data_IF_210763189256
#
_entry.id   IF_210763189256
#
_cell.length_a   1.000
_cell.length_b   1.000
_cell.length_c   1.000
_cell.angle_alpha   90.00
_cell.angle_beta   90.00
_cell.angle_gamma   90.00
#
_symmetry.space_group_name_H-M   'P 1'
#
loop_
_entity.id
_entity.type
_entity.pdbx_description
1 polymer ?
#
# COMPACT_ATOMS: atom_id res chain seq x y z
N UNK A 1 12.86 -1.08 -14.70
CA UNK A 1 13.19 -0.50 -13.25
C UNK A 1 12.71 0.85 -13.07
N UNK A 2 12.37 1.50 -13.75
CA UNK A 2 12.02 3.03 -13.18
C UNK A 2 10.56 2.71 -13.56
N UNK A 3 10.04 2.74 -14.29
CA UNK A 3 8.33 2.33 -14.73
C UNK A 3 7.92 1.94 -13.50
N UNK A 4 8.55 0.76 -12.54
CA UNK A 4 8.20 0.01 -11.07
C UNK A 4 7.74 1.16 -10.37
N UNK A 5 9.12 2.39 -10.54
CA UNK A 5 9.34 3.06 -9.14
C UNK A 5 8.17 3.80 -9.25
N UNK A 6 7.50 4.74 -10.83
CA UNK A 6 6.82 5.42 -11.03
C UNK A 6 5.39 4.88 -10.59
N UNK A 7 4.90 3.81 -10.95
CA UNK A 7 3.83 2.50 -10.81
C UNK A 7 3.76 3.06 -8.46
N UNK A 8 4.81 2.19 -8.14
CA UNK A 8 4.72 2.36 -6.50
C UNK A 8 4.50 3.52 -6.11
N UNK A 9 5.12 4.66 -6.71
CA UNK A 9 4.62 6.05 -5.79
C UNK A 9 3.12 6.58 -6.34
N UNK A 10 2.67 6.23 -7.30
CA UNK A 10 1.52 6.22 -7.61
C UNK A 10 0.25 5.63 -7.14
N UNK A 11 0.66 4.16 -6.80
CA UNK A 11 0.10 3.39 -6.26
C UNK A 11 -0.03 3.97 -4.51
N UNK A 12 1.17 4.63 -4.26
CA UNK A 12 1.25 5.14 -2.44
C UNK A 12 0.36 6.03 -2.53
N UNK A 13 -0.11 7.10 -3.55
CA UNK A 13 -0.78 8.06 -3.29
C UNK A 13 -2.15 7.91 -3.83
N UNK A 14 -2.55 6.85 -4.15
CA UNK A 14 -4.21 6.39 -4.42
C UNK A 14 -4.74 5.95 -3.34
N UNK A 15 -3.82 5.53 -2.76
CA UNK A 15 -4.74 4.10 -1.91
C UNK A 15 -5.66 5.07 -0.11
N UNK A 16 -4.29 6.17 0.00
CA UNK A 16 -4.91 7.15 0.90
C UNK A 16 -5.88 7.75 0.64
N UNK A 17 -6.21 8.39 -0.30
CA UNK A 17 -6.81 9.35 -1.03
C UNK A 17 -8.22 9.26 -1.29
N UNK A 18 -8.40 7.35 -1.67
CA UNK A 18 -9.63 6.83 -1.33
C UNK A 18 -10.03 6.76 -0.17
N UNK A 19 -9.09 6.43 0.76
CA UNK A 19 -9.76 5.91 2.20
C UNK A 19 -9.90 7.48 3.07
N UNK A 20 -9.39 8.62 2.90
CA UNK A 20 -9.73 9.74 3.17
C UNK A 20 -10.62 10.33 2.64
N UNK A 21 -11.25 10.15 1.34
CA UNK A 21 -12.62 10.37 0.61
C UNK A 21 -13.83 9.84 1.08
N UNK A 22 -14.06 8.50 1.01
CA UNK A 22 -15.06 8.22 1.92
C UNK A 22 -15.19 8.23 3.76
N UNK A 23 -14.01 8.67 4.31
CA UNK A 23 -13.98 9.33 5.47
C UNK A 23 -14.97 10.58 5.68
N UNK A 24 -14.32 11.67 4.41
CA UNK A 24 -14.74 12.83 4.91
C UNK A 24 -16.21 12.66 3.82
N UNK A 25 -16.58 12.00 3.12
CA UNK A 25 -17.96 12.48 2.82
C UNK A 25 -19.41 11.16 2.80
N UNK A 26 -19.17 10.33 3.97
CA UNK A 26 -19.44 9.00 4.74
C UNK A 26 -19.37 9.53 6.39
N UNK A 27 -20.68 9.18 7.15
CA UNK A 27 -20.26 8.75 8.56
C UNK A 27 -21.24 7.90 8.52
N UNK A 28 -20.90 7.23 9.97
CA UNK A 28 -21.71 6.27 10.73
C UNK A 28 -21.71 4.89 10.26
N UNK A 29 -23.26 4.11 9.51
CA UNK A 29 -23.31 3.19 9.05
C UNK A 29 -22.90 3.01 7.04
N UNK A 30 -23.44 4.42 7.05
CA UNK A 30 -22.82 4.28 5.29
C UNK A 30 -21.63 4.38 5.09
N UNK A 31 -20.58 5.22 5.96
CA UNK A 31 -18.94 4.94 6.08
C UNK A 31 -18.79 3.23 5.85
N UNK A 32 -19.51 2.81 6.60
CA UNK A 32 -19.01 0.81 6.71
C UNK A 32 -19.75 0.22 5.34
N UNK A 33 -21.00 1.16 4.93
CA UNK A 33 -20.79 0.22 3.85
C UNK A 33 -19.85 0.38 2.51
N UNK A 34 -19.37 2.27 2.74
CA UNK A 34 -18.86 2.71 1.58
C UNK A 34 -17.21 1.93 1.42
N UNK A 35 -16.59 1.54 2.77
CA UNK A 35 -15.78 0.62 3.07
C UNK A 35 -15.92 -0.54 2.86
N UNK A 36 -17.14 -1.38 2.57
CA UNK A 36 -17.95 -3.10 2.36
C UNK A 36 -17.45 -2.89 0.96
N UNK A 37 -18.01 -1.82 0.14
CA UNK A 37 -17.97 -1.22 -1.70
C UNK A 37 -16.70 -1.88 -1.69
N UNK A 38 -15.45 -0.88 -1.42
CA UNK A 38 -14.52 -0.73 -1.54
C UNK A 38 -14.09 -2.02 -1.73
N UNK A 39 -13.71 -2.70 -0.36
CA UNK A 39 -13.22 -3.76 0.22
C UNK A 39 -13.76 -4.93 -1.19
N UNK A 40 -14.76 -4.79 -1.19
CA UNK A 40 -15.58 -6.41 -2.70
C UNK A 40 -15.27 -5.90 -3.56
N UNK A 41 -14.77 -4.59 -4.25
CA UNK A 41 -14.61 -4.35 -5.11
C UNK A 41 -12.70 -4.69 -5.32
N UNK A 42 -12.15 -4.78 -4.37
CA UNK A 42 -10.60 -4.67 -4.34
C UNK A 42 -10.52 -6.30 -4.10
N UNK A 43 -11.37 -7.01 -3.59
CA UNK A 43 -11.57 -9.01 -3.45
C UNK A 43 -11.86 -9.30 -4.62
N UNK A 44 -12.53 -8.73 -5.75
CA UNK A 44 -12.87 -8.73 -7.53
C UNK A 44 -11.85 -8.81 -7.76
N UNK A 45 -11.15 -7.54 -7.83
CA UNK A 45 -10.05 -7.38 -8.44
C UNK A 45 -8.66 -7.95 -8.56
N UNK A 46 -8.70 -8.75 -7.00
CA UNK A 46 -7.70 -9.61 -6.85
C UNK A 46 -7.89 -11.25 -6.96
N UNK A 47 -9.13 -11.29 -7.27
CA UNK A 47 -9.91 -12.50 -7.82
C UNK A 47 -9.46 -13.04 -9.49
N UNK A 48 -9.95 -11.69 -10.16
CA UNK A 48 -9.85 -11.34 -11.55
C UNK A 48 -8.40 -11.20 -11.89
N UNK A 49 -7.39 -10.55 -11.16
CA UNK A 49 -6.04 -10.21 -11.88
C UNK A 49 -4.76 -11.46 -12.40
N UNK A 50 -5.42 -12.21 -11.49
CA UNK A 50 -4.56 -13.26 -12.71
C UNK A 50 -4.92 -13.89 -13.55
N UNK A 51 -6.22 -14.19 -13.52
CA UNK A 51 -6.95 -14.61 -14.77
C UNK A 51 -6.72 -13.68 -16.00
N UNK A 52 -7.13 -12.28 -15.40
CA UNK A 52 -6.62 -11.41 -16.73
C UNK A 52 -5.22 -11.71 -17.16
N UNK A 53 -4.11 -11.83 -15.94
CA UNK A 53 -2.80 -11.64 -16.24
C UNK A 53 -2.57 -12.85 -17.31
N UNK A 54 -2.76 -13.80 -16.87
CA UNK A 54 -2.79 -15.24 -17.69
C UNK A 54 -3.29 -15.54 -19.08
N UNK A 55 -4.37 -15.18 -19.25
CA UNK A 55 -5.14 -14.91 -20.38
C UNK A 55 -4.13 -14.05 -21.23
N UNK A 56 -3.77 -12.62 -20.80
CA UNK A 56 -2.82 -11.64 -21.54
C UNK A 56 -1.47 -12.64 -22.33
N UNK A 57 -0.76 -13.44 -21.16
CA UNK A 57 0.63 -13.77 -21.43
C UNK A 57 -0.04 -15.28 -22.15
N UNK A 58 -1.10 -15.65 -22.26
CA UNK A 58 -0.96 -16.96 -23.51
C UNK A 58 -1.57 -16.63 -24.24
N UNK A 59 -2.28 -15.85 -24.46
CA UNK A 59 -3.13 -15.41 -25.75
C UNK A 59 -2.08 -14.21 -26.97
N UNK A 60 -0.86 -13.98 -26.17
CA UNK A 60 -0.07 -12.97 -27.04
C UNK A 60 1.24 -13.64 -27.42
N UNK A 61 2.01 -13.03 -28.64
CA UNK A 61 2.76 -13.39 -28.87
C UNK A 61 4.34 -13.36 -27.62
N UNK A 62 5.26 -14.32 -27.70
CA UNK A 62 6.19 -14.34 -26.66
C UNK A 62 6.82 -13.07 -26.74
N UNK A 63 7.00 -12.34 -25.48
CA UNK A 63 7.25 -10.98 -25.64
C UNK A 63 6.50 -9.83 -25.06
N UNK A 64 5.60 -10.00 -25.99
CA UNK A 64 3.99 -9.11 -25.68
C UNK A 64 3.59 -9.32 -24.58
N UNK A 65 3.37 -10.92 -24.02
CA UNK A 65 2.61 -11.10 -22.63
C UNK A 65 2.55 -10.00 -21.66
N UNK A 66 3.95 -10.14 -20.80
CA UNK A 66 4.24 -9.93 -19.75
C UNK A 66 3.99 -8.05 -20.04
N UNK A 67 4.70 -7.57 -21.15
CA UNK A 67 4.49 -6.15 -21.16
C UNK A 67 3.08 -5.56 -21.56
N UNK A 68 2.12 -6.53 -22.12
CA UNK A 68 0.53 -6.42 -21.60
C UNK A 68 0.01 -5.89 -20.60
N UNK A 69 0.13 -7.55 -19.55
CA UNK A 69 0.12 -7.22 -18.16
C UNK A 69 0.32 -6.27 -17.70
N UNK A 70 1.46 -5.40 -18.01
CA UNK A 70 1.86 -3.97 -17.38
C UNK A 70 1.26 -3.26 -17.86
N UNK A 71 1.06 -2.92 -19.66
CA UNK A 71 0.19 -2.35 -19.89
C UNK A 71 -1.04 -1.77 -19.77
N UNK A 72 -1.81 -2.43 -19.50
CA UNK A 72 -2.80 -2.78 -19.51
C UNK A 72 -3.21 -1.54 -18.11
N UNK A 73 -2.72 -1.28 -17.28
CA UNK A 73 -2.69 -0.18 -16.36
C UNK A 73 -2.76 1.05 -17.04
N UNK A 74 -2.40 1.10 -18.01
CA UNK A 74 -2.53 2.62 -18.78
C UNK A 74 -4.13 3.14 -19.04
N UNK A 75 -4.51 2.29 -19.98
CA UNK A 75 -5.83 2.47 -20.40
C UNK A 75 -6.82 2.47 -18.87
N UNK A 76 -6.63 1.97 -18.25
CA UNK A 76 -7.25 1.62 -16.61
C UNK A 76 -7.06 3.39 -16.28
N UNK A 77 -5.89 3.62 -16.12
CA UNK A 77 -5.61 4.51 -15.47
C UNK A 77 -6.29 6.34 -15.98
N UNK A 78 -6.45 6.40 -17.49
CA UNK A 78 -6.97 7.05 -18.29
C UNK A 78 -8.08 7.24 -17.64
N UNK A 79 -9.12 5.94 -17.74
CA UNK A 79 -10.70 5.45 -17.67
C UNK A 79 -11.00 6.55 -16.46
N UNK A 80 -10.12 6.37 -15.28
CA UNK A 80 -10.13 6.39 -13.47
C UNK A 80 -9.85 8.05 -13.82
N UNK A 81 -9.22 8.86 -14.55
CA UNK A 81 -8.62 10.00 -14.51
C UNK A 81 -10.06 10.75 -14.73
N UNK A 82 -10.44 10.18 -16.13
CA UNK A 82 -11.48 10.54 -17.05
C UNK A 82 -12.62 10.28 -16.41
N UNK A 83 -13.30 9.71 -15.29
CA UNK A 83 -14.06 9.50 -14.58
C UNK A 83 -13.72 10.45 -13.40
N UNK A 84 -12.81 10.62 -12.63
CA UNK A 84 -12.34 11.57 -11.43
C UNK A 84 -12.79 12.67 -12.21
N UNK A 85 -12.00 13.47 -12.80
CA UNK A 85 -12.51 14.46 -13.27
C UNK A 85 -14.04 14.97 -13.37
N UNK A 86 -14.84 13.82 -14.56
CA UNK A 86 -16.05 14.12 -14.32
C UNK A 86 -16.46 14.47 -13.39
N UNK A 87 -16.93 13.15 -12.24
CA UNK A 87 -17.58 12.78 -11.30
C UNK A 87 -17.12 13.35 -10.17
N UNK A 88 -15.95 13.63 -9.59
CA UNK A 88 -15.36 14.30 -8.81
C UNK A 88 -15.54 15.77 -8.72
N UNK A 89 -16.69 16.46 -8.43
CA UNK A 89 -16.32 18.05 -8.45
C UNK A 89 -16.07 18.73 -7.61
N UNK A 90 -14.84 18.51 -7.56
CA UNK A 90 -13.71 19.20 -7.04
C UNK A 90 -14.09 21.19 -6.66
N UNK A 91 -15.61 20.99 -6.60
CA UNK A 91 -15.92 22.80 -6.12
C UNK A 91 -14.93 23.07 -5.24
N UNK A 92 -14.81 24.35 -4.82
CA UNK A 92 -13.60 24.89 -4.16
C UNK A 92 -13.48 24.32 -3.15
N UNK A 93 -12.83 23.20 -2.41
CA UNK A 93 -12.67 22.74 -1.03
C UNK A 93 -13.22 24.32 0.04
N UNK A 94 -13.99 23.83 0.36
CA UNK A 94 -14.05 24.53 1.76
C UNK A 94 -13.16 24.51 2.75
N UNK A 95 -12.02 24.44 2.61
CA UNK A 95 -11.02 24.81 3.72
C UNK A 95 -11.64 25.82 4.45
N UNK A 96 -12.93 25.17 4.91
CA UNK A 96 -13.11 26.54 6.42
C UNK A 96 -11.44 26.53 7.07
N UNK A 97 -11.01 27.47 6.72
CA UNK A 97 -9.83 28.18 7.98
C UNK A 97 -9.80 27.71 9.27
N UNK A 98 -8.66 26.78 8.89
CA UNK A 98 -7.94 26.53 9.88
C UNK A 98 -6.51 25.78 8.78
N UNK A 99 -5.78 26.67 7.94
CA UNK A 99 -4.32 26.50 7.65
C UNK A 99 -3.73 26.51 9.29
N UNK A 100 -4.09 24.94 9.82
CA UNK A 100 -2.99 24.42 10.43
C UNK A 100 -1.77 23.88 9.86
N UNK A 101 -0.96 24.95 9.76
CA UNK A 101 0.52 25.02 8.89
C UNK A 101 0.74 23.21 8.34
N UNK A 102 0.69 22.77 7.36
CA UNK A 102 0.49 20.93 7.65
C UNK A 102 2.20 21.09 7.71
N UNK A 103 2.59 20.79 9.15
CA UNK A 103 3.50 20.21 9.54
C UNK A 103 3.49 18.88 9.35
N UNK A 104 4.38 18.97 7.72
CA UNK A 104 4.44 17.49 7.31
C UNK A 104 6.08 17.48 7.86
N UNK A 105 6.22 15.76 8.53
CA UNK A 105 7.34 15.79 9.05
C UNK A 105 8.33 14.78 7.81
N UNK A 106 9.05 15.19 6.85
CA UNK A 106 9.95 15.20 5.93
C UNK A 106 10.47 13.83 6.39
N UNK A 107 11.14 13.95 7.55
CA UNK A 107 12.41 13.62 8.30
C UNK A 107 11.27 12.07 8.64
N UNK A 108 10.44 12.51 9.33
CA UNK A 108 9.74 11.34 9.69
C UNK A 108 9.64 9.90 8.15
N UNK A 109 8.89 11.13 7.59
CA UNK A 109 8.77 10.47 6.44
C UNK A 109 9.83 8.80 5.36
N UNK A 110 11.09 10.23 5.14
CA UNK A 110 12.27 9.36 5.09
C UNK A 110 12.85 8.73 5.87
N UNK A 111 12.96 8.69 6.79
CA UNK A 111 13.43 7.72 8.32
C UNK A 111 12.52 6.63 8.13
N UNK A 112 10.98 6.52 7.83
CA UNK A 112 10.33 5.25 8.22
C UNK A 112 10.17 4.55 6.68
N UNK A 113 10.67 5.29 5.45
CA UNK A 113 10.73 4.56 3.62
C UNK A 113 12.38 3.26 4.33
N UNK A 114 13.27 4.42 4.75
CA UNK A 114 14.52 3.64 4.99
C UNK A 114 14.43 2.65 5.79
N UNK A 115 13.85 2.36 6.95
CA UNK A 115 13.67 1.54 7.93
C UNK A 115 12.44 0.79 7.30
N UNK A 116 11.43 0.63 6.42
CA UNK A 116 10.89 -0.46 5.50
C UNK A 116 11.69 -1.17 4.94
N UNK A 117 12.47 -0.26 3.96
CA UNK A 117 13.18 -0.88 3.13
C UNK A 117 14.25 -1.79 3.47
N UNK A 118 15.25 -1.49 4.39
CA UNK A 118 16.24 -2.09 5.30
C UNK A 118 15.85 -3.30 5.72
N UNK A 119 14.33 -3.49 6.53
CA UNK A 119 13.94 -4.30 7.16
C UNK A 119 13.46 -5.46 5.73
N UNK A 120 12.99 -4.52 4.70
CA UNK A 120 12.69 -5.67 3.31
C UNK A 120 13.28 -6.68 2.55
N UNK A 121 15.00 -5.75 2.43
CA UNK A 121 15.79 -5.85 1.75
C UNK A 121 16.47 -7.55 2.16
N UNK A 122 16.83 -7.86 3.06
CA UNK A 122 17.08 -9.00 3.42
C UNK A 122 16.38 -10.36 2.91
N UNK A 123 14.99 -10.37 3.08
CA UNK A 123 13.92 -10.94 2.63
C UNK A 123 13.86 -11.29 0.74
N UNK A 124 14.75 -10.21 0.17
CA UNK A 124 14.65 -10.08 -1.13
C UNK A 124 16.23 -10.60 -1.93
N UNK A 125 17.39 -10.41 -1.00
CA UNK A 125 18.63 -10.35 -1.65
C UNK A 125 19.01 -12.16 -0.63
N UNK A 126 18.69 -12.91 0.20
CA UNK A 126 18.66 -13.80 1.21
C UNK A 126 19.47 -15.19 0.03
N UNK A 127 18.30 -14.62 -1.07
CA UNK A 127 18.66 -15.97 -1.98
C UNK A 127 19.96 -16.26 -2.78
N UNK A 128 20.68 -14.48 -3.09
CA UNK A 128 21.88 -14.56 -3.46
C UNK A 128 23.24 -14.20 -2.12
N UNK A 129 22.47 -13.44 -1.36
CA UNK A 129 23.61 -12.92 -0.17
C UNK A 129 23.31 -13.59 1.19
N UNK A 130 24.11 -14.48 1.65
CA UNK A 130 23.87 -15.00 3.56
C UNK A 130 23.95 -13.68 3.84
N UNK A 131 24.64 -13.02 3.46
CA UNK A 131 25.17 -11.73 4.81
C UNK A 131 23.92 -10.41 4.57
N UNK A 132 22.98 -10.94 3.71
CA UNK A 132 21.88 -9.42 3.82
C UNK A 132 21.11 -9.63 5.06
N UNK A 133 21.15 -10.49 5.77
CA UNK A 133 20.33 -11.15 7.19
C UNK A 133 20.88 -10.18 8.17
N UNK A 134 22.53 -9.34 8.18
CA UNK A 134 23.13 -8.50 9.09
C UNK A 134 22.08 -7.72 8.68
N UNK A 135 21.12 -7.14 7.63
CA UNK A 135 20.50 -5.58 7.58
C UNK A 135 19.09 -5.99 8.39
N UNK A 136 18.38 -6.98 8.87
CA UNK A 136 17.72 -7.51 9.78
C UNK A 136 17.24 -6.29 10.40
N UNK A 137 18.47 -6.64 12.05
CA UNK A 137 18.54 -6.16 13.25
C UNK A 137 19.07 -4.41 12.73
N UNK A 138 19.66 -3.86 11.85
CA UNK A 138 19.71 -2.41 11.00
C UNK A 138 18.28 -2.19 10.90
N UNK A 139 17.58 -2.77 10.18
CA UNK A 139 15.88 -2.52 10.11
C UNK A 139 15.24 -1.87 11.35
N UNK A 140 15.64 -2.94 11.97
CA UNK A 140 14.92 -3.11 13.51
C UNK A 140 15.29 -1.85 14.14
N UNK A 141 16.17 -1.53 14.10
CA UNK A 141 17.22 -0.30 15.53
C UNK A 141 16.46 0.51 14.44
N UNK A 142 16.72 0.66 13.39
CA UNK A 142 16.13 2.09 12.37
C UNK A 142 14.66 2.14 12.26
N UNK A 143 13.94 1.27 12.62
CA UNK A 143 12.45 1.79 12.86
C UNK A 143 12.18 1.49 14.46
N UNK A 144 13.24 1.42 15.63
CA UNK A 144 12.92 1.53 16.85
C UNK A 144 13.21 3.57 16.79
N UNK A 145 14.46 3.68 16.16
CA UNK A 145 14.84 5.23 16.26
C UNK A 145 13.90 5.96 15.56
N UNK A 146 13.00 5.43 14.16
CA UNK A 146 11.81 6.06 14.06
C UNK A 146 10.74 6.29 15.04
N UNK A 147 10.68 5.51 15.81
CA UNK A 147 9.53 5.26 16.60
C UNK A 147 9.49 6.73 17.77
N UNK A 148 10.73 6.28 18.17
CA UNK A 148 11.98 7.35 19.18
C UNK A 148 11.32 8.30 18.32
N UNK A 149 11.75 9.05 17.16
CA UNK A 149 11.65 10.46 16.39
C UNK A 149 10.25 10.87 16.38
N UNK A 150 9.38 9.80 16.68
CA UNK A 150 7.96 10.34 16.14
C UNK A 150 7.17 10.90 17.87
N UNK A 151 7.49 9.65 18.54
CA UNK A 151 7.32 10.72 19.69
C UNK A 151 7.68 12.06 19.95
N UNK A 152 9.35 12.29 20.31
CA UNK A 152 10.04 13.37 20.40
C UNK A 152 9.35 14.70 19.27
N UNK A 153 8.79 14.05 18.55
CA UNK A 153 8.02 15.62 17.69
C UNK A 153 6.89 15.51 17.83
N UNK A 154 6.04 14.69 18.79
CA UNK A 154 4.37 14.73 18.90
C UNK A 154 4.94 15.49 20.34
N UNK A 155 6.23 15.76 21.43
CA UNK A 155 6.38 15.81 22.41
C UNK A 155 6.57 17.10 21.67
N UNK A 156 6.92 17.80 20.92
CA UNK A 156 7.33 19.34 20.74
C UNK A 156 6.33 19.84 20.06
N UNK A 157 4.57 19.19 20.63
CA UNK A 157 3.62 19.64 19.76
C UNK A 157 3.48 20.02 18.11
N UNK A 158 4.46 18.81 17.79
CA UNK A 158 4.02 19.37 15.99
C UNK A 158 2.88 17.72 16.02
N UNK A 159 2.57 17.95 14.26
CA UNK A 159 2.18 16.74 13.68
C UNK A 159 2.40 15.66 13.86
N UNK A 160 3.04 14.65 14.39
CA UNK A 160 3.25 13.83 13.42
C UNK A 160 2.97 12.78 12.59
N UNK A 161 3.72 11.98 11.97
CA UNK A 161 3.18 11.13 10.82
C UNK A 161 2.16 10.06 11.07
N UNK A 162 2.27 9.58 12.37
CA UNK A 162 1.78 8.53 13.07
C UNK A 162 1.30 8.91 14.50
N UNK A 163 0.19 8.96 14.98
CA UNK A 163 0.48 9.43 16.44
C UNK A 163 0.06 7.88 17.34
N UNK A 164 1.15 7.43 18.10
CA UNK A 164 1.62 6.76 18.82
C UNK A 164 1.31 6.13 19.95
N UNK A 165 -0.11 7.10 20.41
CA UNK A 165 -0.77 6.90 21.41
C UNK A 165 -2.00 6.59 20.72
N UNK A 166 -2.37 6.13 19.76
CA UNK A 166 -3.47 5.12 18.98
C UNK A 166 -2.99 4.07 19.08
N UNK A 167 -1.82 3.45 19.15
CA UNK A 167 -1.32 1.77 19.82
C UNK A 167 -1.79 1.69 20.93
N UNK A 168 -2.20 2.80 21.88
CA UNK A 168 -2.49 2.63 23.43
C UNK A 168 -3.86 2.09 23.01
N UNK A 169 -4.91 2.75 22.57
CA UNK A 169 -5.85 1.96 21.73
C UNK A 169 -6.13 0.64 22.05
N UNK A 170 -6.43 -0.13 22.65
CA UNK A 170 -6.55 -1.79 22.51
C UNK A 170 -7.33 -2.05 21.48
N UNK A 171 -8.57 -1.64 20.79
CA UNK A 171 -9.16 -1.60 19.59
C UNK A 171 -8.38 -1.42 18.42
N UNK A 172 -7.55 -0.20 18.39
CA UNK A 172 -6.54 -0.02 16.97
C UNK A 172 -5.52 -1.09 17.11
N UNK A 173 -4.89 -1.49 18.46
CA UNK A 173 -3.87 -2.11 18.30
C UNK A 173 -3.85 -3.79 17.89
N UNK A 174 -5.31 -3.89 18.12
CA UNK A 174 -5.99 -5.16 18.27
C UNK A 174 -6.46 -5.55 16.16
N UNK A 175 -7.28 -4.24 15.82
CA UNK A 175 -7.81 -4.24 14.54
C UNK A 175 -6.55 -4.38 13.50
N UNK A 176 -5.24 -3.48 13.83
CA UNK A 176 -4.20 -2.98 13.23
C UNK A 176 -3.42 -4.73 13.43
N UNK A 177 -3.47 -5.63 14.22
CA UNK A 177 -2.29 -6.65 14.31
C UNK A 177 -3.37 -7.35 13.26
N UNK A 178 -4.78 -7.89 13.32
CA UNK A 178 -5.64 -9.15 13.15
C UNK A 178 -5.27 -9.09 11.09
N UNK A 179 -5.32 -7.09 10.76
CA UNK A 179 -5.43 -6.89 9.76
C UNK A 179 -3.51 -6.73 8.86
N UNK A 180 -2.90 -7.39 9.78
CA UNK A 180 -1.55 -7.84 9.70
C UNK A 180 -1.29 -9.27 9.48
N UNK A 181 -1.80 -9.46 10.20
CA UNK A 181 -1.71 -11.92 10.09
C UNK A 181 -3.17 -11.76 8.80
N UNK A 182 -4.05 -11.40 8.85
CA UNK A 182 -5.14 -11.28 7.78
C UNK A 182 -3.87 -11.05 6.27
N UNK A 183 -2.95 -9.79 6.06
CA UNK A 183 -2.38 -9.83 4.93
C UNK A 183 -1.33 -10.72 4.64
N UNK A 184 -0.75 -11.16 5.84
CA UNK A 184 0.09 -12.18 5.69
C UNK A 184 0.04 -13.46 5.26
N UNK A 185 -0.92 -13.95 5.69
CA UNK A 185 -1.75 -15.31 5.50
C UNK A 185 -1.60 -15.09 4.01
N UNK A 186 -3.06 -14.09 3.82
CA UNK A 186 -3.70 -14.25 2.22
C UNK A 186 -2.55 -14.15 1.25
N UNK A 187 -1.57 -13.06 1.39
CA UNK A 187 -0.63 -13.49 0.45
C UNK A 187 0.61 -14.46 0.22
N UNK A 188 0.80 -15.22 1.20
CA UNK A 188 1.39 -16.81 1.27
C UNK A 188 0.98 -17.57 0.70
N UNK A 189 -0.65 -17.48 0.78
CA UNK A 189 -1.38 -18.77 -0.08
C UNK A 189 -1.40 -18.74 -1.61
N UNK A 190 -0.93 -17.25 -2.18
CA UNK A 190 -0.98 -16.92 -3.30
C UNK A 190 0.01 -17.21 -3.87
N UNK A 191 1.12 -17.24 -3.40
CA UNK A 191 2.30 -17.21 -3.67
C UNK A 191 3.18 -18.94 -3.51
N UNK A 192 2.09 -19.94 -2.46
CA UNK A 192 2.45 -21.31 -2.39
C UNK A 192 1.75 -21.96 -3.45
N UNK A 193 0.21 -20.81 -3.90
CA UNK A 193 -0.34 -22.05 -5.06
C UNK A 193 0.17 -21.76 -6.12
N UNK A 194 0.86 -20.68 -6.43
CA UNK A 194 1.98 -20.47 -7.74
C UNK A 194 2.75 -21.32 -7.84
N UNK A 195 3.78 -21.49 -7.21
CA UNK A 195 4.83 -22.09 -7.06
C UNK A 195 4.14 -23.72 -6.74
N UNK A 196 3.06 -24.53 -6.22
CA UNK A 196 2.64 -25.88 -6.45
C UNK A 196 2.12 -25.76 -8.06
N UNK A 197 1.68 -24.92 -8.71
CA UNK A 197 1.17 -25.01 -9.98
C UNK A 197 2.58 -25.57 -10.65
N UNK A 198 3.33 -24.24 -10.39
CA UNK A 198 4.36 -24.34 -11.47
C UNK A 198 5.38 -25.29 -11.44
N UNK A 199 5.65 -26.36 -9.83
CA UNK A 199 6.40 -26.85 -9.96
C UNK A 199 6.13 -28.37 -9.46
N UNK A 200 4.82 -28.30 -9.77
CA UNK A 200 4.25 -30.13 -9.29
C UNK A 200 3.03 -30.29 -9.79
N UNK A 201 2.45 -29.74 -11.21
CA UNK A 201 2.51 -29.93 -12.33
C UNK A 201 3.27 -30.24 -13.27
N UNK A 202 4.53 -29.55 -13.37
CA UNK A 202 5.37 -29.22 -14.38
C UNK A 202 4.81 -28.93 -16.18
N UNK A 203 4.56 -27.25 -15.77
CA UNK A 203 3.82 -26.45 -16.60
C UNK A 203 4.69 -25.10 -16.31
#
# INVERSE_FOLDING_TARGET
NLSRVFMGIGSGLINPQVSGLIQQHYRGSERARAFGYFGGIVGVAVAIGPVMGGLLIGMLPPGLGWRSTIGINVPLGLIILALSTRWLNLGPSRTTTQRRSHDLDPIGAVMLAVAVLTVMLPFMLAEQYTAAWALLPVGLILTAAWVVWERRYQARGKAPMVDMRLFRIRSYSLGTLMIGIYFTGGTTIWVIQAQLVQQGLGQ
#
